data_IF_248614240311
#
_entry.id   IF_248614240311
#
_cell.length_a   1.000
_cell.length_b   1.000
_cell.length_c   1.000
_cell.angle_alpha   90.00
_cell.angle_beta   90.00
_cell.angle_gamma   90.00
#
_symmetry.space_group_name_H-M   'P 1'
#
loop_
_entity.id
_entity.type
_entity.pdbx_description
1 polymer ?
#
# COMPACT_ATOMS: atom_id res chain seq x y z
N UNK A 1 -9.12 -29.21 35.66
CA UNK A 1 -8.77 -29.48 34.28
C UNK A 1 -8.42 -28.66 33.66
N UNK A 2 -7.49 -27.94 33.02
CA UNK A 2 -7.15 -26.86 31.60
C UNK A 2 -7.10 -27.82 30.43
N UNK A 3 -8.74 -27.55 29.51
CA UNK A 3 -8.34 -27.81 28.94
C UNK A 3 -7.15 -27.60 27.50
N UNK A 4 -6.63 -28.30 27.10
CA UNK A 4 -5.75 -27.83 26.28
C UNK A 4 -6.20 -27.86 25.20
N UNK A 5 -6.94 -26.01 24.57
CA UNK A 5 -6.66 -26.54 22.83
C UNK A 5 -6.05 -27.03 22.15
N UNK A 6 -6.15 -27.54 21.21
CA UNK A 6 -4.97 -27.69 20.34
C UNK A 6 -4.74 -25.90 19.84
N UNK A 7 -3.57 -25.98 19.14
CA UNK A 7 -3.01 -24.38 18.66
C UNK A 7 -3.31 -24.79 17.11
N UNK A 8 -4.23 -23.79 16.82
CA UNK A 8 -4.94 -23.48 15.91
C UNK A 8 -4.09 -23.28 14.71
N UNK A 9 -2.96 -23.69 13.71
CA UNK A 9 -2.72 -22.86 12.62
C UNK A 9 -3.54 -22.09 11.82
N UNK A 10 -3.10 -21.02 12.27
CA UNK A 10 -3.70 -19.49 11.08
C UNK A 10 -2.54 -19.16 10.01
N UNK A 11 -2.11 -19.93 9.88
CA UNK A 11 -0.64 -19.88 8.43
C UNK A 11 -1.53 -19.24 7.50
N UNK A 12 -1.30 -18.70 6.48
CA UNK A 12 -1.54 -18.35 5.08
C UNK A 12 -0.65 -18.33 3.92
N UNK A 13 -0.56 -18.58 3.13
CA UNK A 13 0.47 -18.39 1.67
C UNK A 13 0.14 -17.39 0.55
N UNK A 14 1.16 -16.02 0.81
CA UNK A 14 0.31 -15.56 -0.24
C UNK A 14 1.45 -15.34 -1.19
N UNK A 15 1.13 -15.70 -2.52
CA UNK A 15 2.33 -15.77 -3.64
C UNK A 15 3.55 -16.65 -3.31
N UNK A 16 3.81 -16.79 -2.63
CA UNK A 16 4.92 -18.06 -2.19
C UNK A 16 5.31 -17.71 -0.94
N UNK A 17 4.74 -16.43 -0.55
CA UNK A 17 5.19 -15.98 0.91
C UNK A 17 4.62 -16.73 1.80
N UNK A 18 5.18 -17.70 2.88
CA UNK A 18 4.39 -17.72 4.02
C UNK A 18 4.34 -16.84 5.12
N UNK A 19 2.86 -16.65 5.48
CA UNK A 19 2.67 -15.44 6.58
C UNK A 19 2.24 -16.54 7.93
N UNK A 20 2.75 -16.17 9.07
CA UNK A 20 1.82 -16.99 10.36
C UNK A 20 0.88 -16.48 10.92
N UNK A 21 -0.10 -15.64 9.91
CA UNK A 21 -1.78 -15.84 9.69
C UNK A 21 -1.86 -14.57 9.36
N UNK A 22 -3.39 -14.74 8.92
CA UNK A 22 -3.58 -13.26 7.43
C UNK A 22 -3.95 -12.23 7.86
N UNK A 23 -3.42 -11.61 8.68
CA UNK A 23 -3.69 -10.17 9.19
C UNK A 23 -2.42 -9.43 8.85
N UNK A 24 -2.34 -8.58 8.56
CA UNK A 24 -1.54 -7.31 7.57
C UNK A 24 -2.43 -6.02 8.03
N UNK A 25 -1.75 -4.49 8.41
CA UNK A 25 -2.03 -3.55 8.00
C UNK A 25 -1.97 -3.21 6.57
N UNK A 26 -2.82 -2.05 6.66
CA UNK A 26 -3.11 -1.36 5.44
C UNK A 26 -2.42 -0.17 5.11
N UNK A 27 -1.54 0.13 3.99
CA UNK A 27 -0.35 0.65 3.71
C UNK A 27 -0.26 2.74 4.28
N UNK A 28 -1.91 2.79 3.94
CA UNK A 28 -2.04 4.29 4.54
C UNK A 28 -2.01 4.92 5.74
N UNK A 29 -2.02 4.01 6.95
CA UNK A 29 -2.15 4.53 8.10
C UNK A 29 -1.44 3.92 9.33
N UNK A 30 -0.24 2.84 8.41
CA UNK A 30 1.05 2.53 9.49
C UNK A 30 2.34 3.23 9.12
N UNK A 31 2.89 3.45 10.46
CA UNK A 31 4.34 3.81 10.91
C UNK A 31 4.57 3.29 11.74
N UNK A 32 6.22 3.62 11.83
CA UNK A 32 6.80 3.01 12.53
C UNK A 32 5.96 3.73 14.50
N UNK A 33 5.72 4.21 14.67
CA UNK A 33 4.79 4.87 16.05
C UNK A 33 3.86 4.11 16.33
N UNK A 34 3.27 3.37 15.10
CA UNK A 34 2.24 2.41 15.38
C UNK A 34 2.29 1.22 16.57
N UNK A 35 3.63 0.46 16.25
CA UNK A 35 4.26 -0.09 17.66
C UNK A 35 4.14 0.43 19.46
N UNK A 36 3.81 1.47 19.29
CA UNK A 36 3.52 2.45 20.86
C UNK A 36 2.02 2.06 20.45
N UNK A 37 1.47 1.49 20.48
CA UNK A 37 -0.29 1.22 20.07
C UNK A 37 -0.50 0.11 20.20
N UNK A 38 0.06 -0.97 20.00
CA UNK A 38 0.04 -2.62 19.41
C UNK A 38 1.40 -3.68 18.99
N UNK A 39 1.37 -4.57 19.27
CA UNK A 39 2.32 -5.00 18.86
C UNK A 39 2.60 -5.72 17.73
N UNK A 40 2.76 -5.24 16.64
CA UNK A 40 3.02 -5.59 15.53
C UNK A 40 3.59 -6.93 15.06
N UNK A 41 5.04 -7.38 16.04
CA UNK A 41 5.48 -9.00 16.32
C UNK A 41 3.43 -9.76 15.96
N UNK A 42 2.53 -9.10 16.64
CA UNK A 42 1.36 -10.48 16.15
C UNK A 42 1.00 -10.24 14.93
N UNK A 43 1.46 -9.76 14.16
CA UNK A 43 0.49 -10.00 12.47
C UNK A 43 1.51 -10.85 11.74
N UNK A 44 1.01 -11.15 10.79
CA UNK A 44 1.29 -12.07 9.81
C UNK A 44 2.01 -11.23 8.83
N UNK A 45 1.79 -9.68 8.12
CA UNK A 45 2.90 -9.15 8.17
C UNK A 45 2.05 -7.46 8.18
N UNK A 46 2.89 -6.24 7.58
CA UNK A 46 2.87 -4.97 8.14
C UNK A 46 3.13 -4.67 6.53
N UNK A 47 2.34 -3.96 5.89
CA UNK A 47 1.97 -2.91 4.34
C UNK A 47 2.78 -1.47 5.03
N UNK A 48 3.65 -1.32 4.27
CA UNK A 48 4.30 0.17 5.13
C UNK A 48 3.27 0.94 4.54
N UNK A 49 4.04 1.93 4.97
CA UNK A 49 3.49 3.42 4.61
C UNK A 49 3.93 3.92 2.95
N UNK A 50 3.36 4.37 1.63
CA UNK A 50 3.80 4.55 0.24
C UNK A 50 5.04 5.21 0.77
N UNK A 51 5.70 4.13 -0.53
CA UNK A 51 7.52 4.84 -0.77
C UNK A 51 7.64 5.16 -2.13
N UNK A 52 8.15 6.60 -2.15
CA UNK A 52 8.51 7.28 -2.88
C UNK A 52 10.00 7.42 -3.46
N UNK A 53 10.77 8.01 -4.41
CA UNK A 53 12.36 8.47 -4.93
C UNK A 53 12.39 9.27 -3.87
N UNK A 54 11.85 9.86 -3.61
CA UNK A 54 12.22 11.22 -2.55
C UNK A 54 10.92 11.69 -1.27
N UNK A 55 11.37 12.03 -0.63
CA UNK A 55 10.26 12.77 0.53
C UNK A 55 8.89 13.77 -0.17
N UNK A 56 7.67 12.91 0.73
CA UNK A 56 6.88 13.72 -0.28
C UNK A 56 6.17 14.37 1.33
N UNK A 57 6.05 15.78 1.33
CA UNK A 57 5.44 16.95 2.19
C UNK A 57 3.89 15.92 2.92
N UNK A 58 3.15 15.97 1.48
CA UNK A 58 1.39 15.86 1.71
C UNK A 58 0.68 16.94 1.66
N UNK A 59 -0.07 17.11 1.50
CA UNK A 59 -1.42 18.20 1.34
C UNK A 59 -1.18 18.87 2.90
N UNK A 60 -1.82 20.09 2.29
CA UNK A 60 -1.81 21.05 3.90
C UNK A 60 -3.04 20.72 4.59
N UNK A 61 -2.66 21.06 6.10
CA UNK A 61 -3.54 20.39 7.39
C UNK A 61 -4.70 21.97 6.72
N UNK A 62 -6.30 21.59 6.93
CA UNK A 62 -6.50 20.07 7.73
C UNK A 62 -6.28 18.83 6.99
N UNK A 63 -6.14 17.64 7.37
CA UNK A 63 -6.22 16.83 6.62
C UNK A 63 -7.48 15.67 6.43
N UNK A 64 -8.13 15.67 7.90
CA UNK A 64 -9.08 14.71 8.20
C UNK A 64 -10.21 15.49 8.36
N UNK A 65 -11.36 14.98 8.24
CA UNK A 65 -12.82 15.25 8.55
C UNK A 65 -13.32 13.82 8.84
N UNK A 66 -14.05 14.20 10.60
CA UNK A 66 -14.92 12.95 11.03
C UNK A 66 -16.59 13.15 10.12
N UNK A 67 -16.72 12.05 9.39
CA UNK A 67 -18.26 11.38 9.16
C UNK A 67 -19.04 10.68 9.81
N UNK A 68 -20.39 10.99 9.86
CA UNK A 68 -21.37 9.86 10.27
C UNK A 68 -20.68 8.25 9.87
N UNK A 69 -20.21 7.74 11.02
CA UNK A 69 -19.83 6.24 10.81
C UNK A 69 -18.42 6.19 9.77
N UNK A 70 -17.91 7.22 9.80
CA UNK A 70 -16.64 7.01 8.87
C UNK A 70 -15.48 8.55 8.74
N UNK A 71 -14.62 8.85 7.71
CA UNK A 71 -13.75 9.65 7.82
C UNK A 71 -13.22 10.15 6.55
N UNK A 72 -13.21 11.56 6.14
CA UNK A 72 -12.92 11.78 4.92
C UNK A 72 -11.36 12.10 5.73
N UNK A 73 -10.49 11.92 4.49
CA UNK A 73 -8.93 12.30 4.41
C UNK A 73 -8.50 12.85 3.08
N UNK A 74 -7.56 13.43 3.31
CA UNK A 74 -6.55 14.19 2.40
C UNK A 74 -5.02 14.31 2.41
N UNK A 75 -4.73 13.05 2.77
CA UNK A 75 -2.97 12.68 3.48
C UNK A 75 -2.06 13.64 2.47
N UNK A 76 -2.67 13.01 1.05
CA UNK A 76 -1.01 13.23 -0.22
C UNK A 76 -0.40 12.56 0.01
N UNK A 77 -0.67 10.98 0.68
CA UNK A 77 0.58 10.51 0.04
C UNK A 77 1.83 10.55 1.01
N UNK A 78 1.87 11.34 2.17
CA UNK A 78 3.33 12.01 2.77
C UNK A 78 3.63 10.82 3.34
N UNK A 79 5.17 10.74 2.72
CA UNK A 79 6.16 9.48 3.22
C UNK A 79 7.67 10.47 3.34
N UNK A 80 8.55 9.75 4.00
CA UNK A 80 9.94 9.87 4.31
C UNK A 80 11.04 9.36 3.07
N UNK A 81 10.37 8.90 1.88
CA UNK A 81 11.31 8.61 0.82
C UNK A 81 11.74 7.02 1.28
N UNK A 82 12.15 6.61 0.20
CA UNK A 82 12.76 4.89 0.40
C UNK A 82 13.68 5.05 1.37
N UNK A 83 14.88 5.85 0.50
CA UNK A 83 16.17 5.76 1.20
C UNK A 83 16.45 5.85 2.70
N UNK A 84 15.78 6.47 3.23
CA UNK A 84 14.93 7.13 4.60
C UNK A 84 14.71 5.84 5.38
N UNK A 85 13.57 5.54 4.74
CA UNK A 85 12.80 3.97 5.36
C UNK A 85 13.80 2.68 5.54
N UNK A 86 14.25 2.85 4.40
CA UNK A 86 15.43 1.51 4.11
C UNK A 86 16.19 1.25 5.17
N UNK A 87 17.37 2.97 5.73
CA UNK A 87 18.29 3.22 6.73
C UNK A 87 17.40 2.95 7.98
N UNK A 88 16.46 4.01 8.31
CA UNK A 88 15.83 4.19 9.45
C UNK A 88 14.86 3.01 10.21
N UNK A 89 13.45 2.51 9.71
CA UNK A 89 12.69 1.59 9.62
C UNK A 89 12.38 0.03 9.19
N UNK A 90 13.26 0.08 8.05
CA UNK A 90 13.67 -1.60 7.73
C UNK A 90 14.19 -2.38 9.18
N UNK A 91 15.34 -2.11 9.25
CA UNK A 91 15.69 -2.71 10.49
C UNK A 91 15.25 -2.87 11.61
N UNK A 92 14.68 -2.07 12.17
CA UNK A 92 12.94 -2.05 13.10
C UNK A 92 12.37 -3.47 12.98
N UNK A 93 11.76 -2.89 11.66
CA UNK A 93 10.74 -4.16 11.11
C UNK A 93 11.36 -4.79 11.20
N UNK A 94 12.30 -5.47 10.87
CA UNK A 94 13.35 -6.79 10.52
C UNK A 94 13.46 -7.49 11.72
N UNK A 95 13.75 -7.04 12.26
CA UNK A 95 13.86 -7.46 14.29
C UNK A 95 12.48 -8.02 14.76
N UNK A 96 11.66 -7.65 14.05
CA UNK A 96 10.62 -8.41 14.15
C UNK A 96 10.51 -9.96 13.86
N UNK A 97 10.46 -10.75 14.99
CA UNK A 97 10.07 -12.66 14.38
C UNK A 97 9.07 -12.98 13.41
N UNK A 98 8.93 -13.62 12.75
CA UNK A 98 8.16 -13.95 12.03
C UNK A 98 7.35 -13.02 10.95
N UNK A 99 7.67 -11.79 11.38
CA UNK A 99 7.02 -10.31 10.42
C UNK A 99 7.10 -10.62 9.02
N UNK A 100 5.77 -10.68 8.01
CA UNK A 100 6.66 -10.38 6.99
C UNK A 100 6.33 -8.84 6.29
N UNK A 101 7.65 -8.26 5.75
CA UNK A 101 6.99 -6.63 5.22
C UNK A 101 6.80 -6.54 4.34
N UNK A 102 5.85 -5.63 3.82
CA UNK A 102 4.96 -5.48 2.20
C UNK A 102 5.33 -4.02 2.43
N UNK A 103 6.62 -3.38 1.36
CA UNK A 103 6.82 -2.43 0.79
C UNK A 103 5.61 -1.79 -0.11
N UNK A 104 5.28 -0.82 0.58
CA UNK A 104 4.42 0.05 -0.22
C UNK A 104 4.60 0.74 -1.51
N UNK A 105 4.65 0.83 -2.67
CA UNK A 105 5.42 1.36 -4.13
C UNK A 105 4.13 2.78 -4.19
N UNK A 106 5.02 4.04 -4.11
CA UNK A 106 3.85 4.80 -5.20
C UNK A 106 5.09 5.61 -5.81
N UNK A 107 4.41 6.45 -6.87
CA UNK A 107 5.19 7.21 -8.04
C UNK A 107 4.42 8.00 -8.35
N UNK A 108 5.22 9.49 -9.47
CA UNK A 108 4.27 10.18 -9.89
C UNK A 108 4.00 10.19 -11.68
N UNK A 109 5.16 8.72 -11.78
CA UNK A 109 5.28 8.23 -13.40
C UNK A 109 5.66 6.98 -13.32
N UNK A 110 5.58 6.37 -14.28
CA UNK A 110 5.82 4.92 -14.40
C UNK A 110 7.46 4.38 -14.23
N UNK A 111 8.35 5.69 -14.11
CA UNK A 111 9.79 5.33 -14.06
C UNK A 111 10.00 5.32 -12.75
N UNK A 112 9.13 6.39 -11.48
CA UNK A 112 9.69 6.58 -10.51
C UNK A 112 9.29 5.21 -9.58
N UNK A 113 7.63 4.22 -10.45
CA UNK A 113 7.31 3.52 -9.94
C UNK A 113 8.47 2.06 -9.97
N UNK A 114 9.27 1.94 -11.22
CA UNK A 114 10.38 1.13 -11.54
C UNK A 114 11.14 1.74 -11.12
N UNK A 115 11.69 2.73 -10.67
CA UNK A 115 13.40 2.60 -9.76
C UNK A 115 13.07 2.08 -7.97
N UNK A 116 11.70 2.62 -7.39
CA UNK A 116 11.45 2.42 -6.17
C UNK A 116 11.31 0.68 -6.01
N UNK A 117 10.91 0.28 -7.18
CA UNK A 117 10.83 -1.48 -6.82
C UNK A 117 12.11 -2.00 -7.53
N UNK A 118 12.68 -1.16 -8.10
CA UNK A 118 14.07 -2.24 -8.39
C UNK A 118 14.93 -1.90 -6.90
N UNK A 119 14.87 -0.59 -6.54
CA UNK A 119 15.85 -0.43 -4.84
C UNK A 119 15.14 -1.29 -4.09
N UNK A 120 13.78 -1.58 -4.16
CA UNK A 120 13.08 -2.25 -2.76
C UNK A 120 13.46 -3.61 -3.19
N UNK A 121 13.79 -4.11 -4.35
CA UNK A 121 14.23 -5.63 -4.61
C UNK A 121 15.73 -5.84 -3.99
N UNK A 122 16.40 -5.09 -3.37
CA UNK A 122 17.82 -5.03 -3.20
C UNK A 122 17.44 -5.09 -1.95
N UNK A 123 16.56 -5.33 -1.01
CA UNK A 123 16.24 -4.83 0.16
C UNK A 123 15.57 -6.03 0.97
N UNK A 124 15.98 -6.40 2.29
CA UNK A 124 15.17 -7.01 2.96
C UNK A 124 13.47 -7.32 3.28
N UNK A 125 12.99 -7.15 2.21
CA UNK A 125 11.63 -6.88 2.09
C UNK A 125 10.87 -8.38 1.58
N UNK A 126 10.20 -8.49 2.12
CA UNK A 126 9.37 -10.21 1.70
C UNK A 126 8.55 -9.32 0.61
N UNK A 127 7.75 -8.57 0.28
CA UNK A 127 6.91 -8.67 -0.80
C UNK A 127 7.14 -7.04 -1.18
N UNK A 128 7.03 -6.52 -2.90
CA UNK A 128 6.33 -5.10 -2.95
C UNK A 128 4.68 -4.93 -3.13
N UNK A 129 4.22 -4.21 -3.11
CA UNK A 129 2.69 -3.60 -3.08
C UNK A 129 2.46 -2.38 -3.99
N UNK A 130 2.55 -2.37 -5.28
CA UNK A 130 2.00 -1.57 -6.27
C UNK A 130 0.65 -0.71 -5.94
N UNK A 131 1.13 0.79 -5.67
CA UNK A 131 -0.28 1.23 -5.49
C UNK A 131 -0.47 2.20 -6.60
N UNK A 132 -1.03 1.71 -7.62
CA UNK A 132 -1.51 2.75 -8.94
C UNK A 132 -2.95 3.53 -8.90
N UNK A 133 -3.12 3.50 -7.15
CA UNK A 133 -4.47 4.07 -6.91
C UNK A 133 -4.35 5.84 -6.82
N UNK A 134 -3.32 6.13 -7.12
CA UNK A 134 -2.78 8.00 -6.70
C UNK A 134 -3.61 8.92 -7.75
N UNK A 135 -4.66 9.55 -6.92
CA UNK A 135 -5.37 10.05 -7.78
C UNK A 135 -4.69 11.77 -8.28
N UNK A 136 -3.67 11.78 -7.55
CA UNK A 136 -2.47 13.43 -7.79
C UNK A 136 -1.72 13.20 -8.89
N UNK A 137 -1.64 12.50 -9.83
CA UNK A 137 -0.84 12.65 -11.22
C UNK A 137 -1.13 14.09 -11.81
N UNK A 138 -1.40 14.93 -11.70
CA UNK A 138 -1.10 16.22 -12.50
C UNK A 138 -0.43 16.73 -13.68
N UNK A 139 0.44 15.74 -13.87
CA UNK A 139 1.47 15.53 -15.67
C UNK A 139 0.89 14.01 -15.87
N UNK A 140 0.71 14.46 -17.02
CA UNK A 140 0.16 13.82 -18.33
C UNK A 140 -1.18 12.93 -17.83
N UNK A 141 -2.24 13.30 -16.97
CA UNK A 141 -3.52 13.29 -17.44
C UNK A 141 -3.78 11.19 -17.08
N UNK A 142 -2.89 10.57 -16.83
CA UNK A 142 -3.18 8.79 -16.71
C UNK A 142 -3.45 8.85 -15.35
N UNK A 143 -4.65 8.61 -14.56
CA UNK A 143 -4.70 7.69 -13.65
C UNK A 143 -4.34 6.42 -13.82
N UNK A 144 -3.09 5.46 -13.74
CA UNK A 144 -2.36 4.41 -13.79
C UNK A 144 -3.66 3.25 -13.36
N UNK A 145 -4.21 4.06 -12.09
CA UNK A 145 -5.65 2.79 -11.79
C UNK A 145 -6.68 2.85 -12.20
N UNK A 146 -7.23 3.53 -13.22
CA UNK A 146 -8.65 4.19 -13.49
C UNK A 146 -8.93 3.40 -14.42
N UNK A 147 -7.51 2.91 -15.59
CA UNK A 147 -7.81 2.30 -17.24
C UNK A 147 -7.18 0.91 -17.46
N UNK A 148 -7.90 0.01 -18.10
CA UNK A 148 -7.37 -1.08 -17.96
C UNK A 148 -5.72 -0.90 -18.92
N UNK A 149 -5.69 -0.05 -19.72
CA UNK A 149 -4.12 -0.03 -20.30
C UNK A 149 -3.02 0.05 -19.03
N UNK A 150 -3.64 1.71 -18.19
CA UNK A 150 -2.82 1.99 -17.31
C UNK A 150 -2.33 1.06 -16.16
N UNK A 151 -3.38 0.15 -15.90
CA UNK A 151 -3.30 -0.83 -14.75
C UNK A 151 -2.27 -1.67 -15.61
N UNK A 152 -2.26 -2.50 -16.22
CA UNK A 152 -1.33 -3.17 -17.57
C UNK A 152 -0.33 -2.48 -17.88
N UNK A 153 -0.14 -1.27 -18.04
CA UNK A 153 0.98 -0.85 -18.66
C UNK A 153 2.11 -0.75 -17.53
N UNK A 154 1.71 -0.09 -16.11
CA UNK A 154 2.69 -0.15 -15.24
C UNK A 154 2.94 -0.88 -13.99
N UNK A 155 1.73 -1.73 -14.53
CA UNK A 155 2.48 -2.95 -13.70
C UNK A 155 2.97 -4.22 -14.49
N UNK A 156 2.78 -3.80 -16.32
CA UNK A 156 4.16 -5.20 -16.86
C UNK A 156 5.50 -3.65 -16.62
N UNK A 157 5.44 -2.65 -16.64
CA UNK A 157 6.87 -2.12 -16.51
C UNK A 157 7.72 -2.67 -14.91
N UNK A 158 6.98 -2.21 -13.72
CA UNK A 158 7.18 -2.70 -12.53
C UNK A 158 7.71 -4.31 -12.15
N UNK A 159 6.36 -4.99 -13.13
CA UNK A 159 7.04 -6.68 -12.86
C UNK A 159 8.35 -6.54 -13.13
N UNK A 160 8.56 -6.29 -14.59
CA UNK A 160 9.98 -6.62 -14.83
C UNK A 160 11.62 -6.03 -14.27
N UNK A 161 10.61 -5.11 -13.54
CA UNK A 161 12.10 -5.01 -12.30
C UNK A 161 11.95 -5.25 -11.00
N UNK A 162 10.94 -5.83 -10.74
CA UNK A 162 10.73 -6.23 -9.69
C UNK A 162 10.78 -7.39 -9.22
N UNK A 163 11.91 -7.90 -8.62
CA UNK A 163 12.80 -8.99 -8.22
C UNK A 163 11.66 -9.91 -6.94
N UNK A 164 11.22 -9.28 -6.45
CA UNK A 164 10.17 -9.79 -5.26
C UNK A 164 8.75 -10.33 -5.71
N UNK A 165 8.25 -11.18 -5.07
CA UNK A 165 6.48 -11.25 -5.39
C UNK A 165 6.11 -10.08 -5.02
N UNK A 166 5.14 -9.15 -6.43
CA UNK A 166 4.29 -7.98 -6.37
C UNK A 166 2.62 -8.64 -6.50
N UNK A 167 2.18 -7.43 -5.21
CA UNK A 167 1.18 -7.60 -4.90
C UNK A 167 0.35 -5.75 -5.52
N UNK A 168 -0.86 -5.92 -6.59
CA UNK A 168 -0.97 -5.05 -7.42
C UNK A 168 -2.51 -4.57 -6.66
N UNK A 169 -2.56 -3.00 -6.20
CA UNK A 169 -3.57 -2.45 -5.22
C UNK A 169 -3.79 -2.08 -6.09
N UNK A 170 -5.59 -1.89 -5.87
CA UNK A 170 -7.10 -1.59 -7.32
C UNK A 170 -7.40 -0.26 -6.43
N UNK A 171 -7.74 0.71 -7.43
CA UNK A 171 -8.99 1.71 -6.90
C UNK A 171 -10.13 1.01 -6.71
N UNK A 172 -10.70 1.40 -6.28
CA UNK A 172 -12.37 1.61 -6.18
C UNK A 172 -13.15 2.49 -6.79
N UNK A 173 -12.42 3.14 -7.59
CA UNK A 173 -13.12 4.56 -8.11
C UNK A 173 -12.93 4.45 -9.86
N UNK A 174 -13.57 2.99 -10.15
CA UNK A 174 -13.55 2.90 -11.32
C UNK A 174 -15.13 1.84 -11.45
N UNK A 175 -15.26 1.83 -12.91
CA UNK A 175 -17.40 1.57 -13.37
C UNK A 175 -16.67 -0.09 -13.17
N UNK A 176 -15.64 -1.11 -13.25
CA UNK A 176 -15.46 -2.32 -13.34
C UNK A 176 -14.20 -2.97 -12.87
N UNK A 177 -14.22 -3.30 -11.18
CA UNK A 177 -12.73 -3.54 -10.68
C UNK A 177 -12.34 -4.99 -11.29
N UNK A 178 -13.31 -5.89 -11.55
CA UNK A 178 -12.62 -6.90 -12.54
C UNK A 178 -11.88 -6.67 -13.87
N UNK A 179 -12.46 -6.02 -14.45
CA UNK A 179 -11.39 -5.84 -15.56
C UNK A 179 -10.01 -4.70 -15.23
N UNK A 180 -9.69 -4.22 -14.11
CA UNK A 180 -8.82 -3.79 -13.35
C UNK A 180 -7.72 -4.52 -13.10
N UNK A 181 -8.50 -6.15 -12.25
CA UNK A 181 -8.11 -7.00 -11.69
C UNK A 181 -7.00 -7.67 -12.67
N UNK A 182 -8.11 -8.51 -13.82
CA UNK A 182 -7.70 -9.10 -14.78
C UNK A 182 -6.60 -8.35 -15.59
N UNK A 183 -6.46 -6.93 -15.84
CA UNK A 183 -5.22 -6.68 -16.03
C UNK A 183 -3.82 -6.31 -15.53
N UNK A 184 -4.40 -6.35 -14.37
CA UNK A 184 -3.05 -6.85 -13.65
C UNK A 184 -2.68 -7.92 -13.54
N UNK A 185 -3.11 -8.84 -13.46
CA UNK A 185 -2.79 -10.52 -13.48
C UNK A 185 -2.62 -10.67 -14.62
N UNK A 186 -2.76 -10.45 -15.65
CA UNK A 186 -2.64 -10.49 -17.08
C UNK A 186 -1.25 -9.67 -17.45
N UNK A 187 -0.52 -8.98 -16.82
CA UNK A 187 0.61 -8.10 -16.49
C UNK A 187 1.58 -8.55 -15.54
N UNK A 188 1.63 -9.67 -15.02
CA UNK A 188 2.18 -10.36 -14.19
C UNK A 188 2.34 -9.98 -12.49
N UNK A 189 0.98 -9.56 -12.44
CA UNK A 189 1.08 -9.35 -10.91
C UNK A 189 0.94 -10.69 -10.09
N UNK A 190 1.66 -10.74 -8.58
CA UNK A 190 1.72 -12.73 -7.93
C UNK A 190 0.27 -12.35 -7.15
N UNK A 191 -0.18 -11.23 -6.89
CA UNK A 191 -1.11 -11.39 -5.84
C UNK A 191 -1.99 -9.47 -6.42
N UNK A 192 -3.32 -9.42 -6.16
CA UNK A 192 -3.96 -8.35 -5.80
C UNK A 192 -4.41 -8.03 -4.48
N UNK A 193 -4.55 -7.09 -4.17
CA UNK A 193 -4.80 -6.48 -2.68
C UNK A 193 -6.32 -4.92 -3.24
N UNK A 194 -7.17 -5.39 -2.44
CA UNK A 194 -8.32 -4.46 -2.95
C UNK A 194 -8.26 -4.06 -1.26
N UNK A 195 -8.84 -2.54 -1.24
CA UNK A 195 -9.25 -1.65 -2.00
C UNK A 195 -8.33 -0.15 -1.14
N UNK A 196 -7.79 1.16 -2.38
CA UNK A 196 -7.85 2.15 -1.93
C UNK A 196 -9.17 2.94 -1.41
N UNK A 197 -9.08 4.24 -0.99
CA UNK A 197 -9.88 5.16 -0.60
C UNK A 197 -11.11 5.47 -1.28
N UNK A 198 -12.49 4.94 -1.24
CA UNK A 198 -13.14 5.54 -1.81
C UNK A 198 -13.65 7.45 -1.95
N UNK A 199 -13.63 7.70 -2.91
CA UNK A 199 -13.35 8.87 -3.76
C UNK A 199 -14.86 9.51 -2.36
N UNK A 200 -14.96 10.63 -1.29
CA UNK A 200 -16.11 10.99 -0.77
C UNK A 200 -15.80 12.69 -0.53
N UNK A 201 -17.12 13.65 -0.55
CA UNK A 201 -16.90 14.89 -0.27
C UNK A 201 -18.03 15.30 0.66
N UNK A 202 -17.34 16.03 1.99
CA UNK A 202 -18.57 16.60 2.84
C UNK A 202 -18.69 18.09 2.23
N UNK A 203 -19.83 18.74 2.87
CA UNK A 203 -19.77 19.95 2.74
C UNK A 203 -20.48 20.70 3.86
N UNK A 204 -19.86 21.83 4.28
CA UNK A 204 -20.41 22.25 5.65
C UNK A 204 -21.24 23.37 4.83
N UNK A 205 -22.55 23.45 4.85
CA UNK A 205 -23.72 24.11 4.31
C UNK A 205 -23.85 25.78 4.71
N UNK A 206 -23.10 25.59 6.04
CA UNK A 206 -23.49 26.75 6.76
C UNK A 206 -22.36 27.70 6.63
N UNK A 207 -20.93 27.08 6.31
CA UNK A 207 -19.84 28.06 6.08
C UNK A 207 -19.55 27.64 4.61
N UNK A 208 -20.39 27.33 3.91
CA UNK A 208 -20.32 26.81 2.31
C UNK A 208 -18.96 26.52 1.59
N UNK A 209 -18.34 25.69 2.57
CA UNK A 209 -17.48 25.16 1.57
C UNK A 209 -16.70 23.83 1.89
N UNK A 210 -16.42 23.39 1.62
CA UNK A 210 -15.99 21.61 1.69
C UNK A 210 -15.12 21.77 2.99
N UNK A 211 -15.85 20.51 3.89
CA UNK A 211 -14.63 19.92 5.02
C UNK A 211 -13.34 19.46 4.64
#
# INVERSE_FOLDING_TARGET
MSVHLPELDMSVEIAGVRWKNPITTASGTFTLNSRKCYEIGRLGAVTTKGLSTVPWAGNRTPRIAETHGGMLNAVGLQNIGMEAWIRDELPVLRAEPGLRIIANIVGKTTDEYVAVAERLSETDVDMLELNISCPNVKEGGIAFGTTVNGVFETTSAVRKAAKKPLIVKLSPNVTKISDMAKAASDAGADALSLINTLLGMKIDVYRRRIV
#
